data_IF_008901764935
#
_entry.id   IF_008901764935
#
_cell.length_a   1.000
_cell.length_b   1.000
_cell.length_c   1.000
_cell.angle_alpha   90.00
_cell.angle_beta   90.00
_cell.angle_gamma   90.00
#
_symmetry.space_group_name_H-M   'P 1'
#
loop_
_entity.id
_entity.type
_entity.pdbx_description
1 polymer ?
#
# COMPACT_ATOMS: atom_id res chain seq x y z
N UNK A 1 41.65 -18.35 -23.69
CA UNK A 1 41.04 -17.28 -23.27
C UNK A 1 41.36 -16.85 -22.13
N UNK A 2 41.43 -15.35 -21.89
CA UNK A 2 41.93 -14.49 -21.01
C UNK A 2 40.39 -14.54 -20.19
N UNK A 3 40.37 -14.72 -19.23
CA UNK A 3 39.42 -14.24 -18.04
C UNK A 3 39.75 -12.87 -17.92
N UNK A 4 38.63 -11.80 -18.39
CA UNK A 4 39.14 -10.31 -17.77
C UNK A 4 38.26 -10.73 -16.30
N UNK A 5 39.16 -10.18 -15.41
CA UNK A 5 38.95 -9.90 -14.01
C UNK A 5 37.79 -8.67 -14.02
N UNK A 6 37.21 -8.90 -14.74
CA UNK A 6 36.05 -7.63 -14.81
C UNK A 6 36.02 -7.64 -12.92
N UNK A 7 36.75 -6.50 -12.08
CA UNK A 7 36.32 -6.35 -11.00
C UNK A 7 34.88 -5.36 -11.07
N UNK A 8 34.01 -5.89 -9.74
CA UNK A 8 33.01 -5.80 -9.27
C UNK A 8 32.49 -4.34 -9.41
N UNK A 9 32.25 -3.78 -9.43
CA UNK A 9 31.65 -2.09 -9.84
C UNK A 9 30.35 -2.03 -9.40
N UNK A 10 30.00 -1.27 -8.30
CA UNK A 10 28.59 -0.56 -8.09
C UNK A 10 28.66 0.77 -8.11
N UNK A 11 28.51 1.07 -9.73
CA UNK A 11 28.50 2.42 -10.09
C UNK A 11 27.29 3.81 -10.80
N UNK A 12 26.25 2.63 -10.33
CA UNK A 12 24.98 3.83 -10.83
C UNK A 12 24.96 3.87 -8.85
N UNK A 13 24.54 5.05 -9.16
CA UNK A 13 23.17 5.52 -8.33
C UNK A 13 24.43 6.28 -7.09
N UNK A 14 23.72 6.43 -5.67
CA UNK A 14 24.16 7.33 -4.76
C UNK A 14 24.62 6.51 -3.66
N UNK A 15 26.06 5.77 -4.10
CA UNK A 15 26.06 4.72 -2.77
C UNK A 15 26.96 5.54 -1.88
N UNK A 16 26.86 5.14 -0.65
CA UNK A 16 27.95 5.54 0.53
C UNK A 16 29.54 4.74 0.28
N UNK A 17 30.19 5.53 0.11
CA UNK A 17 31.66 5.29 -0.26
C UNK A 17 32.41 3.89 0.28
N UNK A 18 31.71 4.13 2.15
CA UNK A 18 32.32 3.13 2.61
C UNK A 18 31.34 1.60 2.46
N UNK A 19 29.87 1.64 2.39
CA UNK A 19 28.94 0.70 2.39
C UNK A 19 29.07 0.03 0.65
N UNK A 20 29.46 0.68 -0.32
CA UNK A 20 29.94 0.38 -1.44
C UNK A 20 31.04 -0.70 -1.70
N UNK A 21 31.85 -0.22 -0.87
CA UNK A 21 33.55 -0.69 -1.13
C UNK A 21 33.12 -2.09 -0.30
N UNK A 22 32.40 -2.50 0.72
CA UNK A 22 31.97 -3.70 1.70
C UNK A 22 31.25 -4.72 0.67
N UNK A 23 29.99 -3.90 0.11
CA UNK A 23 29.17 -4.73 -0.79
C UNK A 23 30.44 -5.73 -2.06
N UNK A 24 31.27 -4.36 -2.55
CA UNK A 24 31.83 -4.90 -3.65
C UNK A 24 32.90 -6.42 -3.08
N UNK A 25 33.49 -6.12 -1.91
CA UNK A 25 34.74 -7.06 -1.59
C UNK A 25 33.52 -8.16 -1.24
N UNK A 26 32.10 -8.25 -0.98
CA UNK A 26 31.32 -9.33 -0.41
C UNK A 26 30.80 -9.96 -1.66
N UNK A 27 30.72 -9.58 -3.16
CA UNK A 27 30.37 -9.99 -4.29
C UNK A 27 31.66 -10.75 -4.79
N UNK A 28 32.50 -10.18 -4.76
CA UNK A 28 34.16 -10.80 -5.36
C UNK A 28 34.18 -12.17 -4.51
N UNK A 29 34.53 -11.97 -2.68
CA UNK A 29 34.43 -13.19 -1.81
C UNK A 29 33.61 -14.15 -2.16
N UNK A 30 32.15 -14.19 -2.47
CA UNK A 30 31.17 -14.91 -2.63
C UNK A 30 30.75 -15.66 -4.34
N UNK A 31 31.98 -14.87 -5.05
CA UNK A 31 31.32 -15.16 -6.95
C UNK A 31 31.57 -16.57 -6.71
N UNK A 32 30.53 -17.08 -7.69
CA UNK A 32 30.67 -17.97 -8.08
C UNK A 32 30.48 -19.25 -6.81
N UNK A 33 30.36 -19.22 -5.69
CA UNK A 33 30.17 -20.28 -4.78
C UNK A 33 28.95 -20.94 -4.48
N UNK A 34 28.13 -20.53 -5.22
CA UNK A 34 26.69 -21.47 -4.53
C UNK A 34 26.04 -20.62 -4.00
N UNK A 35 26.10 -19.29 -3.90
CA UNK A 35 25.79 -18.62 -2.44
C UNK A 35 24.30 -17.34 -2.90
N UNK A 36 23.53 -17.28 -1.91
CA UNK A 36 22.45 -16.24 -2.26
C UNK A 36 22.65 -15.00 -1.61
N UNK A 37 21.82 -13.97 -1.92
CA UNK A 37 21.41 -12.90 -0.99
C UNK A 37 20.15 -12.73 -0.93
N UNK A 38 19.34 -12.37 0.20
CA UNK A 38 18.26 -12.09 0.42
C UNK A 38 17.49 -10.40 1.33
N UNK A 39 17.09 -10.11 0.21
CA UNK A 39 16.50 -8.34 0.60
C UNK A 39 15.16 -8.12 1.27
N UNK A 40 14.80 -7.10 1.73
CA UNK A 40 13.81 -6.94 2.56
C UNK A 40 13.43 -5.57 1.29
N UNK A 41 12.57 -5.70 0.84
CA UNK A 41 11.75 -5.07 0.09
C UNK A 41 11.15 -3.59 0.06
N UNK A 42 9.82 -3.44 1.10
CA UNK A 42 9.55 -2.54 0.47
C UNK A 42 10.58 -1.27 1.64
N UNK A 43 10.62 0.03 0.98
CA UNK A 43 11.65 0.73 1.66
C UNK A 43 12.91 0.26 1.26
N UNK A 44 13.12 -0.78 0.93
CA UNK A 44 15.09 -1.12 1.33
C UNK A 44 14.81 -1.41 -0.41
N UNK A 45 14.64 -2.59 -1.17
CA UNK A 45 14.60 -2.85 -2.55
C UNK A 45 13.85 -1.78 -3.79
N UNK A 46 12.24 -1.33 -3.17
CA UNK A 46 12.04 -0.47 -3.86
C UNK A 46 11.44 1.01 -2.72
N UNK A 47 11.91 2.21 -3.30
CA UNK A 47 11.19 3.21 -2.45
C UNK A 47 10.09 3.44 -2.22
N UNK A 48 9.18 3.33 -1.28
CA UNK A 48 7.44 2.89 -1.63
C UNK A 48 6.90 1.70 -0.47
N UNK A 49 5.73 1.40 -0.31
CA UNK A 49 5.14 0.52 0.13
C UNK A 49 4.19 -0.02 -0.61
N UNK A 50 4.83 -1.36 -1.27
CA UNK A 50 3.78 -2.24 -1.88
C UNK A 50 2.49 -2.52 -1.59
N UNK A 51 2.39 -3.19 -0.13
CA UNK A 51 1.23 -3.57 0.26
C UNK A 51 0.13 -2.21 0.45
N UNK A 52 1.05 -1.13 1.11
CA UNK A 52 0.26 0.12 1.24
C UNK A 52 -0.34 0.83 -0.01
N UNK A 53 0.52 0.76 -1.05
CA UNK A 53 0.13 1.00 -3.06
C UNK A 53 -0.95 0.21 -3.39
N UNK A 54 -0.85 -1.53 -3.04
CA UNK A 54 -2.01 -2.43 -3.21
C UNK A 54 -3.25 -1.25 -2.86
N UNK A 55 -3.37 -1.61 -1.24
CA UNK A 55 -4.58 -0.78 -0.67
C UNK A 55 -5.18 0.26 -0.90
N UNK A 56 -4.19 1.61 -1.61
CA UNK A 56 -4.70 2.37 -2.18
C UNK A 56 -5.21 2.04 -3.47
N UNK A 57 -4.81 1.58 -4.55
CA UNK A 57 -4.70 1.01 -5.64
C UNK A 57 -6.51 0.54 -5.36
N UNK A 58 -7.01 -0.29 -4.52
CA UNK A 58 -8.30 -0.89 -4.31
C UNK A 58 -9.15 0.39 -4.03
N UNK A 59 -9.06 1.19 -3.27
CA UNK A 59 -9.77 2.18 -2.85
C UNK A 59 -10.23 2.78 -4.17
N UNK A 60 -9.05 3.60 -4.53
CA UNK A 60 -9.08 4.21 -6.52
C UNK A 60 -9.94 3.41 -7.20
N UNK A 61 -9.69 2.32 -7.38
CA UNK A 61 -10.04 1.38 -8.47
C UNK A 61 -11.45 0.39 -8.09
N UNK A 62 -12.06 1.02 -7.16
CA UNK A 62 -12.94 -0.30 -6.15
C UNK A 62 -12.89 -1.67 -6.63
N UNK A 63 -11.79 -2.57 -6.18
CA UNK A 63 -11.31 -3.67 -6.48
C UNK A 63 -11.85 -4.67 -5.58
N UNK A 64 -12.94 -5.04 -5.25
CA UNK A 64 -13.11 -5.57 -4.15
C UNK A 64 -14.25 -6.57 -4.34
N UNK A 65 -13.86 -7.74 -4.04
CA UNK A 65 -15.45 -8.89 -3.95
C UNK A 65 -16.23 -9.20 -2.98
N UNK A 66 -16.46 -8.07 -2.07
CA UNK A 66 -17.31 -8.06 -1.46
C UNK A 66 -18.49 -7.99 -1.16
N UNK A 67 -19.51 -8.49 -1.06
CA UNK A 67 -21.13 -8.16 -0.71
C UNK A 67 -20.96 -7.02 0.26
N UNK A 68 -21.90 -6.21 0.19
CA UNK A 68 -21.66 -4.71 1.21
C UNK A 68 -21.92 -5.74 2.74
N UNK A 69 -22.60 -6.20 2.95
CA UNK A 69 -22.28 -7.07 4.30
C UNK A 69 -20.97 -7.63 5.01
N UNK A 70 -20.69 -8.72 3.69
CA UNK A 70 -19.44 -8.99 3.99
C UNK A 70 -18.49 -8.06 4.14
N UNK A 71 -18.16 -6.87 3.49
CA UNK A 71 -17.71 -6.01 3.82
C UNK A 71 -17.57 -4.84 5.51
N UNK A 72 -18.91 -4.96 5.20
CA UNK A 72 -19.33 -4.29 6.80
C UNK A 72 -18.55 -5.24 8.06
N UNK A 73 -18.64 -6.55 7.72
CA UNK A 73 -17.98 -7.53 8.68
C UNK A 73 -16.19 -7.23 9.13
N UNK A 74 -15.63 -7.37 7.36
CA UNK A 74 -14.20 -7.35 7.12
C UNK A 74 -13.71 -6.34 7.66
N UNK A 75 -14.45 -5.08 7.38
CA UNK A 75 -13.18 -3.36 7.89
C UNK A 75 -13.37 -3.44 9.54
N UNK A 76 -14.51 -4.41 10.33
CA UNK A 76 -14.49 -4.76 11.96
C UNK A 76 -13.80 -5.41 12.60
N UNK A 77 -13.36 -6.77 11.59
CA UNK A 77 -12.54 -8.13 12.00
C UNK A 77 -11.31 -7.91 12.88
N UNK A 78 -11.62 -8.05 14.05
CA UNK A 78 -10.20 -8.55 15.11
C UNK A 78 -10.12 -6.83 15.39
N UNK A 79 -10.19 -5.91 14.78
CA UNK A 79 -10.26 -4.32 15.45
C UNK A 79 -11.60 -3.74 16.79
N UNK A 80 -10.68 -3.55 18.04
CA UNK A 80 -11.12 -2.81 19.19
C UNK A 80 -12.09 -1.96 18.72
N UNK A 81 -13.23 -1.58 19.44
CA UNK A 81 -14.50 -0.41 19.42
C UNK A 81 -14.10 0.65 19.82
N UNK A 82 -13.03 0.79 20.80
CA UNK A 82 -12.48 1.43 21.77
C UNK A 82 -11.87 3.16 21.12
N UNK A 83 -12.36 4.26 21.68
CA UNK A 83 -11.79 5.41 20.90
C UNK A 83 -10.54 5.42 20.69
N UNK A 84 -10.21 6.35 19.48
CA UNK A 84 -8.82 6.44 19.30
C UNK A 84 -8.07 7.41 20.29
N UNK A 85 -6.85 7.13 19.76
CA UNK A 85 -5.84 8.05 20.83
C UNK A 85 -6.25 9.94 20.20
N UNK A 86 -6.37 10.51 20.80
CA UNK A 86 -7.00 12.52 21.03
C UNK A 86 -5.95 13.09 19.63
N UNK A 87 -5.08 12.40 19.04
CA UNK A 87 -4.88 12.93 17.65
C UNK A 87 -5.64 12.40 16.35
N UNK A 88 -6.63 11.53 16.72
CA UNK A 88 -7.39 10.87 15.81
C UNK A 88 -8.65 11.57 15.89
N UNK A 89 -8.95 12.87 15.73
CA UNK A 89 -10.47 13.92 15.65
C UNK A 89 -10.52 14.16 14.36
N UNK A 90 -12.29 14.14 14.23
CA UNK A 90 -12.93 14.89 13.06
C UNK A 90 -12.56 16.45 12.95
N UNK A 91 -13.35 17.24 11.81
CA UNK A 91 -13.34 18.08 11.75
C UNK A 91 -13.74 19.19 12.76
N UNK A 92 -14.50 19.07 14.05
CA UNK A 92 -15.07 19.31 15.37
C UNK A 92 -14.82 19.33 16.09
N UNK A 93 -13.20 18.32 16.17
CA UNK A 93 -12.18 18.16 17.43
C UNK A 93 -13.26 16.67 18.14
N UNK A 94 -14.04 16.10 17.95
CA UNK A 94 -14.58 14.81 18.00
C UNK A 94 -13.39 13.81 18.12
N UNK A 95 -13.08 12.82 19.05
CA UNK A 95 -12.14 11.56 18.72
C UNK A 95 -12.88 10.66 18.28
N UNK A 96 -12.46 9.99 17.17
CA UNK A 96 -12.89 9.10 16.63
C UNK A 96 -13.05 7.56 17.11
N UNK A 97 -13.63 6.58 16.62
CA UNK A 97 -13.20 5.32 16.87
C UNK A 97 -13.79 4.42 15.34
N UNK A 98 -13.39 3.05 15.64
CA UNK A 98 -13.67 2.32 14.40
C UNK A 98 -15.38 2.12 14.15
N UNK A 99 -16.02 2.23 15.15
CA UNK A 99 -17.60 2.22 14.95
C UNK A 99 -18.38 3.31 14.22
N UNK A 100 -17.91 4.38 14.33
CA UNK A 100 -18.30 5.87 13.88
C UNK A 100 -17.40 5.49 12.49
N UNK A 101 -16.58 5.04 11.93
CA UNK A 101 -15.67 5.31 10.80
C UNK A 101 -16.90 4.18 10.16
N UNK A 102 -16.64 2.81 10.49
CA UNK A 102 -17.20 1.61 9.51
C UNK A 102 -18.79 1.87 9.40
N UNK A 103 -19.41 2.78 10.25
CA UNK A 103 -20.69 2.54 10.02
C UNK A 103 -20.88 3.47 8.47
N UNK A 104 -20.34 4.63 8.59
CA UNK A 104 -20.00 5.90 7.06
C UNK A 104 -18.91 4.93 6.11
N UNK A 105 -18.24 4.63 6.46
CA UNK A 105 -17.58 3.83 4.98
C UNK A 105 -18.43 2.54 5.00
N UNK A 106 -19.46 1.93 5.16
CA UNK A 106 -20.36 0.77 5.34
C UNK A 106 -21.64 1.96 4.37
N UNK A 107 -22.23 2.62 5.00
CA UNK A 107 -23.07 3.38 4.22
C UNK A 107 -22.25 3.79 2.55
N UNK A 108 -21.65 4.11 2.46
CA UNK A 108 -20.95 4.65 1.19
C UNK A 108 -20.77 3.67 0.21
N UNK A 109 -20.21 2.09 0.99
CA UNK A 109 -19.98 0.92 0.16
C UNK A 109 -21.32 0.59 -0.68
N UNK A 110 -22.15 0.63 0.26
CA UNK A 110 -23.36 0.13 -0.39
C UNK A 110 -23.96 0.79 -1.67
N UNK A 111 -23.88 2.28 -1.79
CA UNK A 111 -24.24 2.68 -2.82
C UNK A 111 -22.81 2.62 -3.89
N UNK A 112 -21.59 2.29 -3.58
CA UNK A 112 -20.83 2.01 -4.88
C UNK A 112 -20.64 0.63 -4.75
N UNK A 113 -21.34 -0.59 -4.49
CA UNK A 113 -21.37 -1.68 -4.54
C UNK A 113 -22.77 -1.84 -5.72
N UNK A 114 -23.91 -1.22 -5.66
CA UNK A 114 -25.10 -0.96 -6.35
C UNK A 114 -24.70 -0.60 -7.78
N UNK A 115 -23.70 0.71 -7.35
CA UNK A 115 -23.89 1.49 -9.00
C UNK A 115 -22.68 1.20 -9.85
N UNK A 116 -21.59 0.54 -8.87
CA UNK A 116 -19.95 -0.11 -9.50
C UNK A 116 -19.57 -1.26 -9.74
N UNK A 117 -19.39 -1.80 -8.42
CA UNK A 117 -18.77 -2.81 -8.04
C UNK A 117 -18.94 -4.12 -9.01
N UNK A 118 -21.04 -4.25 -8.07
CA UNK A 118 -21.76 -5.70 -8.66
C UNK A 118 -22.15 -4.95 -10.12
N UNK A 119 -22.20 -3.67 -11.13
CA UNK A 119 -23.45 -3.34 -11.93
C UNK A 119 -22.38 -3.10 -12.83
N UNK A 120 -21.44 -2.22 -12.55
CA UNK A 120 -21.43 -0.89 -13.86
C UNK A 120 -22.37 -0.24 -14.15
N UNK A 121 -22.82 -0.16 -13.30
CA UNK A 121 -24.10 0.64 -14.02
C UNK A 121 -23.86 2.57 -14.36
N UNK A 122 -22.46 2.95 -13.62
CA UNK A 122 -21.64 4.03 -13.97
C UNK A 122 -20.58 3.61 -14.25
N UNK A 123 -19.31 4.89 -15.04
CA UNK A 123 -18.21 4.25 -15.20
C UNK A 123 -17.42 4.60 -13.85
N UNK A 124 -16.11 4.30 -14.14
CA UNK A 124 -15.27 4.44 -12.23
C UNK A 124 -14.58 6.38 -12.61
N UNK A 125 -14.98 6.49 -13.90
CA UNK A 125 -14.62 7.86 -13.66
C UNK A 125 -15.88 8.97 -12.83
N UNK A 126 -17.16 8.61 -13.39
CA UNK A 126 -18.52 9.25 -12.82
C UNK A 126 -18.73 8.77 -11.55
N UNK A 127 -18.10 6.95 -11.09
CA UNK A 127 -18.49 7.07 -9.72
C UNK A 127 -17.67 7.79 -8.67
N UNK A 128 -16.10 7.90 -9.42
CA UNK A 128 -15.18 9.07 -8.26
C UNK A 128 -15.72 10.43 -8.50
N UNK A 129 -16.74 10.94 -8.95
CA UNK A 129 -16.47 12.25 -8.31
C UNK A 129 -17.98 12.18 -7.69
N UNK A 130 -18.84 11.12 -7.45
CA UNK A 130 -19.59 10.96 -6.42
C UNK A 130 -19.47 11.79 -4.98
N UNK A 131 -20.38 11.81 -3.48
CA UNK A 131 -20.10 12.12 -2.50
C UNK A 131 -19.71 10.87 -1.92
N UNK A 132 -20.06 9.67 -2.06
CA UNK A 132 -19.94 8.51 -1.62
C UNK A 132 -18.70 8.04 -1.55
N UNK A 133 -18.56 8.16 -3.29
CA UNK A 133 -16.58 7.91 -3.04
C UNK A 133 -15.64 8.67 -2.35
N UNK A 134 -16.12 9.90 -2.69
CA UNK A 134 -14.86 10.97 -1.55
C UNK A 134 -14.97 10.55 -0.45
N UNK A 135 -16.04 9.91 -0.20
CA UNK A 135 -16.32 9.84 1.72
C UNK A 135 -15.88 8.53 1.55
N UNK A 136 -15.82 6.76 1.42
CA UNK A 136 -15.41 5.90 1.31
C UNK A 136 -14.22 5.88 1.17
N UNK A 137 -13.21 6.65 0.07
CA UNK A 137 -11.96 6.86 0.19
C UNK A 137 -11.52 7.99 1.57
N UNK A 138 -11.90 8.91 1.89
CA UNK A 138 -11.03 9.29 2.50
C UNK A 138 -11.19 8.44 4.25
N UNK A 139 -12.40 7.78 4.13
CA UNK A 139 -12.57 7.60 5.78
C UNK A 139 -11.88 6.25 5.32
N UNK A 140 -11.64 5.48 5.14
CA UNK A 140 -10.87 3.89 4.44
C UNK A 140 -9.31 4.64 5.41
N UNK A 141 -8.81 5.82 4.00
CA UNK A 141 -7.29 6.11 4.32
C UNK A 141 -7.49 6.66 5.95
N UNK A 142 -8.35 7.21 6.30
CA UNK A 142 -7.95 7.61 7.58
C UNK A 142 -8.17 6.20 8.76
N UNK A 143 -8.76 5.39 8.19
CA UNK A 143 -9.21 4.16 9.49
C UNK A 143 -7.70 3.51 9.37
N UNK A 144 -7.07 3.66 7.99
CA UNK A 144 -5.83 3.33 7.68
C UNK A 144 -5.25 3.75 8.50
N UNK A 145 -4.66 4.96 8.06
CA UNK A 145 -4.06 5.66 9.22
C UNK A 145 -3.79 5.70 10.93
N UNK A 146 -4.91 5.56 11.37
CA UNK A 146 -5.40 5.48 12.86
C UNK A 146 -5.22 3.94 13.57
N UNK A 147 -5.26 2.77 12.82
CA UNK A 147 -5.08 1.69 13.18
C UNK A 147 -3.50 1.45 13.71
N UNK A 148 -2.32 1.26 13.08
CA UNK A 148 -1.14 1.01 13.46
C UNK A 148 -0.58 2.47 14.73
N UNK A 149 -1.33 3.61 14.64
CA UNK A 149 -1.20 4.36 15.47
C UNK A 149 -1.89 3.51 16.92
N UNK A 150 -2.72 3.13 17.12
CA UNK A 150 -3.60 2.79 18.37
C UNK A 150 -3.87 1.34 18.43
N UNK A 151 -3.15 0.54 17.80
CA UNK A 151 -3.68 -0.98 17.86
C UNK A 151 -2.06 -1.64 17.68
N UNK A 152 -2.21 -3.03 18.13
CA UNK A 152 -1.05 -3.98 17.71
C UNK A 152 -0.51 -3.78 15.83
N UNK A 153 0.97 -3.53 16.02
CA UNK A 153 0.67 -4.06 13.92
C UNK A 153 0.60 -5.39 13.17
N UNK A 154 0.18 -6.54 14.06
CA UNK A 154 -0.07 -7.47 13.88
C UNK A 154 -1.60 -6.89 13.41
N UNK A 155 -2.74 -5.95 14.33
CA UNK A 155 -4.38 -6.23 13.81
C UNK A 155 -4.18 -5.33 12.22
N UNK A 156 -2.94 -3.98 12.54
CA UNK A 156 -3.21 -3.08 11.04
C UNK A 156 -2.88 -3.93 9.85
N UNK A 157 -1.74 -4.72 10.15
CA UNK A 157 -0.81 -5.22 8.45
C UNK A 157 -2.63 -6.00 8.25
N UNK A 158 -3.07 -6.93 9.10
CA UNK A 158 -3.84 -7.90 8.94
C UNK A 158 -4.96 -7.22 8.25
N UNK A 159 -5.52 -6.29 8.87
CA UNK A 159 -6.82 -5.73 8.80
C UNK A 159 -6.67 -5.48 7.06
N UNK A 160 -6.07 -4.89 6.63
CA UNK A 160 -5.70 -4.77 4.81
C UNK A 160 -5.85 -6.21 4.05
N UNK A 161 -5.62 -7.17 4.53
CA UNK A 161 -5.56 -8.68 4.16
C UNK A 161 -6.71 -9.12 3.50
N UNK A 162 -7.41 -8.38 4.68
CA UNK A 162 -8.92 -9.08 5.02
C UNK A 162 -9.93 -8.30 3.70
N UNK A 163 -9.53 -7.27 3.28
CA UNK A 163 -10.34 -6.73 2.46
C UNK A 163 -9.97 -7.55 0.74
N UNK A 164 -8.71 -8.20 0.91
CA UNK A 164 -8.66 -9.11 -0.13
C UNK A 164 -9.69 -10.53 -0.32
N UNK A 165 -10.68 -10.39 0.95
CA UNK A 165 -11.46 -11.83 1.05
C UNK A 165 -12.47 -12.23 -0.34
N UNK A 166 -12.71 -13.71 -0.77
CA UNK A 166 -13.07 -13.32 -2.25
C UNK A 166 -12.75 -13.62 -3.14
N UNK A 167 -11.17 -12.99 -3.23
CA UNK A 167 -10.02 -13.23 -4.25
C UNK A 167 -9.70 -14.93 -3.89
N UNK A 168 -9.41 -15.01 -5.72
CA UNK A 168 -8.11 -16.21 -5.64
C UNK A 168 -6.87 -15.72 -5.26
N UNK A 169 -6.01 -16.57 -5.19
CA UNK A 169 -4.63 -16.19 -5.44
C UNK A 169 -3.79 -15.85 -6.45
N UNK A 170 -4.68 -16.64 -7.93
CA UNK A 170 -4.25 -15.59 -9.39
C UNK A 170 -4.56 -14.07 -8.95
N UNK A 171 -6.10 -13.77 -8.77
CA UNK A 171 -6.47 -12.66 -8.70
C UNK A 171 -5.86 -11.02 -8.15
N UNK A 172 -5.30 -11.90 -6.36
CA UNK A 172 -4.23 -10.97 -5.50
C UNK A 172 -3.15 -10.69 -6.08
N UNK A 173 -2.66 -11.63 -7.18
CA UNK A 173 -0.97 -11.44 -7.67
C UNK A 173 -1.48 -10.57 -8.55
N UNK A 174 -2.61 -10.86 -9.74
CA UNK A 174 -2.57 -9.88 -10.73
C UNK A 174 -2.90 -8.89 -10.28
N UNK A 175 -3.84 -7.74 -9.58
CA UNK A 175 -4.14 -6.52 -8.53
C UNK A 175 -2.73 -6.19 -7.77
N UNK A 176 -1.95 -6.96 -7.11
CA UNK A 176 -0.87 -6.62 -7.09
C UNK A 176 0.34 -5.98 -8.30
N UNK A 177 0.09 -6.95 -8.78
CA UNK A 177 0.88 -6.37 -10.60
C UNK A 177 0.25 -5.34 -11.21
N UNK A 178 -1.22 -4.97 -11.31
CA UNK A 178 -1.51 -3.80 -11.78
C UNK A 178 -1.27 -2.87 -10.81
N UNK A 179 -1.77 -2.64 -9.16
CA UNK A 179 -1.27 -2.29 -8.71
C UNK A 179 0.34 -1.38 -8.74
N UNK A 180 1.19 -1.63 -8.62
CA UNK A 180 3.02 -1.64 -8.97
C UNK A 180 3.16 -1.02 -9.82
N UNK A 181 2.60 -1.79 -11.23
CA UNK A 181 2.51 -1.08 -12.68
C UNK A 181 2.03 0.83 -13.06
N UNK A 182 0.67 0.67 -12.41
CA UNK A 182 -0.03 2.11 -11.86
C UNK A 182 1.04 3.01 -11.22
N UNK A 183 1.93 2.47 -10.08
CA UNK A 183 2.36 3.19 -8.91
C UNK A 183 3.78 3.65 -9.36
N UNK A 184 4.14 2.65 -9.82
CA UNK A 184 5.86 2.67 -10.65
C UNK A 184 5.94 4.14 -11.34
N UNK A 185 6.53 5.34 -11.48
CA UNK A 185 6.59 6.57 -11.93
C UNK A 185 5.88 7.50 -11.66
N UNK A 186 4.61 7.16 -10.71
CA UNK A 186 4.41 8.48 -10.07
C UNK A 186 4.77 9.59 -9.12
N UNK A 187 4.09 10.45 -9.14
CA UNK A 187 5.00 11.42 -8.29
C UNK A 187 4.83 10.79 -6.51
N UNK A 188 6.44 11.24 -5.91
CA UNK A 188 6.33 10.67 -4.43
C UNK A 188 5.96 11.95 -3.87
N UNK A 189 5.52 11.45 -2.97
CA UNK A 189 5.09 11.97 -1.45
C UNK A 189 3.51 11.84 -0.86
N UNK A 190 2.65 12.81 0.09
CA UNK A 190 1.48 12.60 0.86
C UNK A 190 0.92 13.29 -0.25
N UNK A 191 -0.27 12.41 -0.44
CA UNK A 191 -2.42 12.88 -0.74
C UNK A 191 -2.92 12.93 0.59
N UNK A 192 -3.29 14.06 0.46
CA UNK A 192 -4.55 14.32 1.38
C UNK A 192 -5.81 14.41 0.59
N UNK A 193 -6.61 13.46 1.44
CA UNK A 193 -7.70 13.29 0.35
C UNK A 193 -8.80 13.62 1.65
N UNK A 194 -9.61 14.76 1.54
CA UNK A 194 -10.98 14.94 2.47
C UNK A 194 -12.31 13.90 2.28
N UNK A 195 -12.94 13.88 3.04
CA UNK A 195 -14.08 13.00 3.39
C UNK A 195 -15.41 14.12 2.55
N UNK A 196 -16.43 13.88 2.58
CA UNK A 196 -17.52 14.33 1.49
C UNK A 196 -18.14 15.53 3.19
N UNK A 197 -18.27 16.84 2.56
CA UNK A 197 -19.16 17.58 3.12
C UNK A 197 -20.64 17.85 3.22
N UNK A 198 -20.98 16.99 2.72
CA UNK A 198 -22.43 16.62 2.51
C UNK A 198 -23.02 15.35 3.49
N UNK A 199 -22.43 14.45 3.52
CA UNK A 199 -22.77 13.02 3.89
C UNK A 199 -21.64 12.56 5.33
N UNK A 200 -21.50 13.74 6.15
CA UNK A 200 -20.62 13.66 7.13
C UNK A 200 -21.31 12.75 7.72
N UNK A 201 -22.14 11.84 8.21
CA UNK A 201 -22.21 10.85 9.12
C UNK A 201 -22.05 10.57 10.66
N UNK A 202 -21.31 9.35 11.31
CA UNK A 202 -20.91 9.67 12.85
C UNK A 202 -19.66 10.04 12.49
N UNK A 203 -19.06 9.85 11.60
CA UNK A 203 -17.43 10.26 11.71
C UNK A 203 -17.12 11.74 11.72
N UNK A 204 -18.06 12.54 11.01
CA UNK A 204 -18.34 13.79 10.55
C UNK A 204 -16.71 13.54 9.31
N UNK A 205 -16.55 14.97 9.55
CA UNK A 205 -15.30 14.86 8.33
C UNK A 205 -14.64 14.69 8.50
N UNK A 206 -13.39 14.05 7.74
CA UNK A 206 -11.76 13.60 8.01
C UNK A 206 -11.61 13.78 6.87
N UNK A 207 -9.66 14.00 7.25
CA UNK A 207 -8.87 14.14 6.03
C UNK A 207 -8.13 12.52 6.31
N UNK A 208 -8.72 11.61 4.83
CA UNK A 208 -6.93 10.49 5.21
C UNK A 208 -6.03 10.79 4.38
N UNK A 209 -4.79 10.30 4.65
CA UNK A 209 -3.75 10.93 3.67
C UNK A 209 -2.71 9.49 3.55
N UNK A 210 -1.90 9.69 2.73
CA UNK A 210 -1.32 8.09 2.41
C UNK A 210 -0.32 8.58 1.10
N UNK A 211 0.69 7.91 1.57
CA UNK A 211 2.24 7.81 0.69
C UNK A 211 1.71 7.63 -1.21
N UNK A 212 2.37 8.62 -1.73
CA UNK A 212 2.02 7.70 -3.08
C UNK A 212 3.33 7.66 -4.15
N UNK A 213 2.97 6.81 -4.93
CA UNK A 213 3.84 6.25 -5.62
C UNK A 213 5.00 5.45 -5.48
N UNK A 214 5.92 4.83 -6.22
CA UNK A 214 6.60 3.68 -5.93
C UNK A 214 8.26 4.11 -6.88
N UNK A 215 9.51 4.18 -6.17
CA UNK A 215 10.58 3.79 -7.28
C UNK A 215 11.04 2.63 -7.09
N UNK A 216 11.72 2.21 -8.39
CA UNK A 216 13.08 1.19 -8.13
C UNK A 216 14.32 2.07 -8.20
N UNK A 217 15.30 2.32 -7.22
CA UNK A 217 16.39 3.01 -7.39
C UNK A 217 17.75 2.16 -7.99
N UNK A 218 18.38 3.21 -8.64
CA UNK A 218 19.12 2.82 -10.16
C UNK A 218 20.24 1.99 -9.10
N UNK A 219 20.49 2.21 -7.89
CA UNK A 219 21.70 1.64 -6.54
C UNK A 219 21.02 0.12 -6.58
N UNK A 220 19.87 -0.06 -6.42
CA UNK A 220 19.44 -1.55 -5.99
C UNK A 220 19.42 -2.50 -7.44
N UNK A 221 19.13 -1.34 -8.36
CA UNK A 221 19.01 -2.32 -10.13
C UNK A 221 20.47 -2.94 -9.92
N UNK A 222 21.03 -1.52 -10.06
CA UNK A 222 22.62 -2.28 -10.27
C UNK A 222 23.28 -3.57 -9.18
N UNK A 223 22.89 -3.64 -7.84
CA UNK A 223 23.27 -4.42 -6.83
C UNK A 223 22.52 -5.61 -7.46
N UNK A 224 22.00 -5.97 -7.74
CA UNK A 224 20.95 -7.31 -8.23
C UNK A 224 21.44 -7.56 -9.62
N UNK A 225 22.01 -7.24 -10.52
CA UNK A 225 22.45 -6.90 -11.64
C UNK A 225 23.90 -7.87 -11.65
N UNK A 226 25.01 -6.92 -10.46
CA UNK A 226 25.80 -7.42 -10.07
C UNK A 226 26.00 -9.04 -9.21
N UNK A 227 25.28 -8.53 -8.72
CA UNK A 227 25.60 -10.44 -7.58
C UNK A 227 25.03 -11.16 -8.54
N UNK A 228 24.01 -11.38 -9.48
CA UNK A 228 23.30 -12.45 -10.73
C UNK A 228 25.00 -12.55 -11.59
N UNK A 229 25.21 -11.71 -12.12
CA UNK A 229 26.54 -11.46 -12.89
C UNK A 229 27.25 -12.56 -12.73
N UNK A 230 27.87 -12.53 -11.06
CA UNK A 230 28.80 -12.59 -10.08
C UNK A 230 28.62 -14.52 -9.64
N UNK A 231 27.43 -15.00 -9.92
CA UNK A 231 26.89 -16.18 -9.81
C UNK A 231 26.26 -16.14 -8.26
N UNK A 232 25.82 -14.97 -7.60
CA UNK A 232 25.13 -14.99 -6.49
C UNK A 232 23.64 -14.97 -6.87
N UNK A 233 22.87 -15.67 -5.99
CA UNK A 233 21.18 -15.48 -6.44
C UNK A 233 20.83 -14.83 -5.47
N UNK A 234 19.59 -14.28 -6.14
CA UNK A 234 18.45 -13.17 -5.24
C UNK A 234 17.12 -12.84 -5.54
#
# INVERSE_FOLDING_TARGET
>A
MSIENSCVRLDEGRWNPKNREVLEKLIEKYRNTNSYAVFDWDNTSIQGDTQQNLFIYQIENLKYKLSPEKFNEVIRKNVPTTDFDERFKNSEGEVLNLTKLANDIYKSYIFLYENYISTKKISLEEIRKTEEFKDFRAKMHYLHNALPSNFSSKIACLWEFYLLSGMTRTEVKSLAKESNDAKLGESLGDVIVESSRVLRGEAGIVKGIYDNGLRVRSEMSNLYHELKRNGIDV
#
